data_IF_531069324960
#
_entry.id   IF_531069324960
#
_cell.length_a   1.000
_cell.length_b   1.000
_cell.length_c   1.000
_cell.angle_alpha   90.00
_cell.angle_beta   90.00
_cell.angle_gamma   90.00
#
_symmetry.space_group_name_H-M   'P 1'
#
loop_
_entity.id
_entity.type
_entity.pdbx_description
1 polymer ?
#
# COMPACT_ATOMS: atom_id res chain seq x y z
N UNK A 1 42.89 -9.40 -8.05
CA UNK A 1 43.45 -10.36 -7.82
C UNK A 1 41.63 -11.25 -8.76
N UNK A 2 40.86 -11.53 -8.12
CA UNK A 2 39.52 -12.53 -8.82
C UNK A 2 39.44 -11.89 -9.95
N UNK A 3 38.85 -10.58 -9.68
CA UNK A 3 37.94 -9.36 -10.96
C UNK A 3 38.90 -9.51 -12.47
N UNK A 4 40.39 -9.31 -11.41
CA UNK A 4 41.37 -9.40 -12.92
C UNK A 4 41.31 -10.58 -13.90
N UNK A 5 41.25 -11.86 -13.03
CA UNK A 5 40.96 -13.31 -14.07
C UNK A 5 39.78 -13.25 -14.23
N UNK A 6 38.73 -13.06 -13.91
CA UNK A 6 37.71 -13.24 -14.07
C UNK A 6 37.25 -12.36 -15.10
N UNK A 7 37.88 -11.06 -15.43
CA UNK A 7 38.10 -9.98 -16.85
C UNK A 7 38.78 -10.50 -18.08
N UNK A 8 39.84 -11.46 -17.39
CA UNK A 8 40.65 -11.78 -18.94
C UNK A 8 40.30 -12.75 -19.18
N UNK A 9 39.23 -13.71 -18.66
CA UNK A 9 38.74 -14.58 -19.26
C UNK A 9 37.34 -14.68 -20.01
N UNK A 10 36.87 -13.64 -19.42
CA UNK A 10 35.58 -13.13 -20.30
C UNK A 10 36.11 -12.35 -21.37
N UNK A 11 36.77 -11.74 -21.43
CA UNK A 11 38.07 -10.74 -22.74
C UNK A 11 38.38 -12.02 -23.49
N UNK A 12 38.42 -13.13 -23.65
CA UNK A 12 39.07 -14.11 -24.23
C UNK A 12 37.79 -14.79 -24.90
N UNK A 13 37.17 -15.42 -23.62
CA UNK A 13 35.70 -15.48 -24.71
C UNK A 13 35.42 -15.18 -25.39
N UNK A 14 35.05 -13.45 -25.16
CA UNK A 14 34.66 -12.46 -26.27
C UNK A 14 35.54 -12.53 -27.64
N UNK A 15 36.70 -12.80 -27.56
CA UNK A 15 37.51 -12.50 -28.58
C UNK A 15 37.52 -13.55 -29.62
N UNK A 16 37.04 -15.21 -28.83
CA UNK A 16 36.85 -16.58 -29.46
C UNK A 16 35.07 -16.41 -30.33
N UNK A 17 34.41 -15.91 -29.38
CA UNK A 17 33.30 -15.36 -29.58
C UNK A 17 32.87 -14.61 -30.86
N UNK A 18 33.79 -13.11 -31.19
CA UNK A 18 33.58 -12.82 -32.42
C UNK A 18 34.10 -12.84 -33.50
N UNK A 19 35.41 -14.03 -33.41
CA UNK A 19 35.91 -14.61 -34.78
C UNK A 19 34.71 -16.01 -35.14
N UNK A 20 33.99 -16.42 -34.22
CA UNK A 20 33.62 -18.26 -34.34
C UNK A 20 31.97 -17.53 -34.87
N UNK A 21 31.75 -15.98 -34.58
CA UNK A 21 29.78 -16.16 -34.82
C UNK A 21 30.11 -15.00 -35.35
N UNK A 22 29.12 -15.06 -36.93
CA UNK A 22 28.50 -14.22 -37.54
C UNK A 22 27.41 -13.72 -37.09
N UNK A 23 26.87 -12.57 -36.25
CA UNK A 23 25.92 -12.04 -35.72
C UNK A 23 25.07 -11.61 -37.32
N UNK A 24 25.07 -12.42 -38.27
CA UNK A 24 22.99 -11.78 -38.88
C UNK A 24 22.30 -11.24 -38.05
N UNK A 25 21.99 -9.87 -38.44
CA UNK A 25 20.96 -9.34 -37.20
C UNK A 25 21.56 -8.82 -35.97
N UNK A 26 22.76 -8.28 -36.04
CA UNK A 26 23.41 -7.12 -35.06
C UNK A 26 22.33 -5.96 -35.63
N UNK A 27 21.13 -6.19 -35.87
CA UNK A 27 20.18 -4.99 -35.90
C UNK A 27 20.42 -4.18 -34.88
N UNK A 28 20.95 -3.33 -34.92
CA UNK A 28 21.08 -1.55 -34.68
C UNK A 28 20.53 -1.94 -33.06
N UNK A 29 20.78 -2.00 -31.98
CA UNK A 29 20.56 -1.80 -30.35
C UNK A 29 20.18 -0.23 -30.78
N UNK A 30 19.03 0.12 -30.78
CA UNK A 30 18.54 1.49 -31.48
C UNK A 30 19.09 2.40 -30.03
N UNK A 31 19.97 3.44 -30.63
CA UNK A 31 20.81 4.50 -30.09
C UNK A 31 19.81 5.11 -28.91
N UNK A 32 18.40 4.61 -28.79
CA UNK A 32 17.79 5.08 -27.78
C UNK A 32 18.12 3.56 -26.45
N UNK A 33 17.84 2.77 -26.96
CA UNK A 33 17.91 1.54 -26.08
C UNK A 33 19.44 1.51 -25.12
N UNK A 34 20.27 2.06 -25.83
CA UNK A 34 21.77 2.12 -25.25
C UNK A 34 21.49 3.36 -24.21
N UNK A 35 21.07 4.54 -24.63
CA UNK A 35 21.04 5.46 -23.68
C UNK A 35 20.32 5.86 -22.87
N UNK A 36 18.77 4.96 -22.90
CA UNK A 36 18.15 4.44 -21.73
C UNK A 36 18.88 3.76 -20.94
N UNK A 37 19.07 2.86 -21.24
CA UNK A 37 20.01 1.65 -20.13
C UNK A 37 20.88 2.83 -19.45
N UNK A 38 21.40 3.71 -20.21
CA UNK A 38 23.10 3.58 -19.38
C UNK A 38 22.62 5.05 -18.22
N UNK A 39 21.07 5.85 -18.62
CA UNK A 39 20.67 6.41 -17.96
C UNK A 39 20.15 5.46 -16.50
N UNK A 40 19.07 4.47 -16.85
CA UNK A 40 19.04 4.30 -15.98
C UNK A 40 19.32 2.99 -14.98
N UNK A 41 20.95 2.55 -15.35
CA UNK A 41 21.62 1.80 -14.84
C UNK A 41 22.67 2.94 -14.17
N UNK A 42 22.56 4.27 -14.82
CA UNK A 42 23.78 4.59 -13.75
C UNK A 42 23.56 4.86 -12.08
N UNK A 43 24.78 4.84 -11.22
CA UNK A 43 24.69 4.85 -10.09
C UNK A 43 24.31 6.40 -9.29
N UNK A 44 23.92 7.39 -10.46
CA UNK A 44 23.57 8.51 -10.10
C UNK A 44 22.71 9.10 -10.21
N UNK A 45 22.17 9.00 -11.87
CA UNK A 45 20.66 9.09 -12.45
C UNK A 45 19.77 7.80 -12.59
N UNK A 46 20.29 6.29 -12.09
CA UNK A 46 19.30 5.78 -11.79
C UNK A 46 18.27 6.08 -10.87
N UNK A 47 18.51 6.14 -9.54
CA UNK A 47 18.03 6.60 -8.74
C UNK A 47 16.79 7.52 -8.63
N UNK A 48 17.02 8.56 -9.24
CA UNK A 48 16.23 9.93 -9.54
C UNK A 48 14.88 9.67 -10.62
N UNK A 49 16.04 8.73 -11.97
CA UNK A 49 15.27 8.17 -13.18
C UNK A 49 13.92 7.35 -12.62
N UNK A 50 14.36 6.20 -11.62
CA UNK A 50 13.28 5.53 -10.68
C UNK A 50 12.37 6.37 -9.99
N UNK A 51 12.62 7.03 -9.24
CA UNK A 51 11.64 8.32 -8.66
C UNK A 51 10.94 8.82 -9.69
N UNK A 52 11.14 9.29 -10.98
CA UNK A 52 10.76 9.67 -11.59
C UNK A 52 9.43 8.91 -12.66
N UNK A 53 10.07 7.83 -12.85
CA UNK A 53 9.17 6.51 -13.67
C UNK A 53 8.22 6.48 -12.56
N UNK A 54 8.42 6.01 -11.16
CA UNK A 54 6.96 5.85 -10.27
C UNK A 54 6.35 6.70 -10.26
N UNK A 55 6.88 7.82 -10.16
CA UNK A 55 5.87 9.29 -9.98
C UNK A 55 5.26 9.67 -10.79
N UNK A 56 5.86 9.14 -12.09
CA UNK A 56 4.62 9.35 -13.05
C UNK A 56 3.48 8.29 -13.19
N UNK A 57 3.89 6.93 -12.81
CA UNK A 57 2.89 5.70 -12.74
C UNK A 57 2.03 5.85 -11.72
N UNK A 58 2.25 6.58 -10.09
CA UNK A 58 1.60 7.10 -9.15
C UNK A 58 0.58 8.12 -9.45
N UNK A 59 1.43 9.02 -10.16
CA UNK A 59 0.53 10.36 -10.71
C UNK A 59 -0.60 10.16 -11.93
N UNK A 60 -0.39 9.28 -12.98
CA UNK A 60 -1.41 8.97 -13.91
C UNK A 60 -2.34 8.04 -13.19
N UNK A 61 -1.70 7.32 -12.04
CA UNK A 61 -3.00 6.09 -11.65
C UNK A 61 -4.05 7.25 -10.51
N UNK A 62 -3.57 7.93 -9.56
CA UNK A 62 -3.94 8.80 -8.97
C UNK A 62 -5.26 9.14 -9.82
N UNK A 63 -4.18 10.59 -10.61
CA UNK A 63 -5.41 11.68 -11.57
C UNK A 63 -5.91 10.76 -11.99
N UNK A 64 -5.64 9.77 -12.57
CA UNK A 64 -6.63 9.07 -13.63
C UNK A 64 -7.62 8.13 -13.37
N UNK A 65 -7.33 7.60 -11.90
CA UNK A 65 -8.67 7.07 -11.01
C UNK A 65 -9.88 8.09 -9.89
N UNK A 66 -9.64 9.10 -9.80
CA UNK A 66 -10.16 9.92 -9.12
C UNK A 66 -11.60 10.08 -10.10
N UNK A 67 -11.41 10.15 -11.46
CA UNK A 67 -12.96 10.44 -11.96
C UNK A 67 -13.61 9.08 -11.89
N UNK A 68 -13.10 7.70 -12.65
CA UNK A 68 -14.35 6.79 -12.28
C UNK A 68 -14.22 6.61 -11.06
N UNK A 69 -13.75 6.75 -9.59
CA UNK A 69 -13.74 6.77 -8.62
C UNK A 69 -15.13 7.31 -8.40
N UNK A 70 -15.03 8.40 -8.58
CA UNK A 70 -16.10 9.46 -8.09
C UNK A 70 -17.52 8.88 -8.75
N UNK A 71 -17.11 9.03 -9.98
CA UNK A 71 -18.38 8.43 -11.06
C UNK A 71 -19.24 6.69 -10.38
N UNK A 72 -18.36 5.94 -9.57
CA UNK A 72 -18.97 4.85 -9.13
C UNK A 72 -19.24 5.12 -7.46
N UNK A 73 -18.67 6.47 -7.24
CA UNK A 73 -19.04 6.88 -5.92
C UNK A 73 -20.64 6.99 -5.65
N UNK A 74 -20.87 8.17 -6.99
CA UNK A 74 -22.15 8.67 -7.35
C UNK A 74 -23.35 7.47 -7.39
N UNK A 75 -22.72 6.19 -8.37
CA UNK A 75 -24.03 5.28 -8.69
C UNK A 75 -24.06 4.72 -7.52
N UNK A 76 -22.92 3.71 -6.93
CA UNK A 76 -23.14 2.75 -5.96
C UNK A 76 -23.67 3.47 -4.38
N UNK A 77 -23.45 4.57 -4.08
CA UNK A 77 -23.48 5.23 -2.44
C UNK A 77 -24.28 6.13 -2.93
N UNK A 78 -25.01 6.54 -3.94
CA UNK A 78 -25.76 7.61 -3.90
C UNK A 78 -26.91 6.86 -4.89
N UNK A 79 -27.00 6.57 -5.64
CA UNK A 79 -27.93 6.22 -6.37
C UNK A 79 -28.64 5.17 -5.89
N UNK A 80 -27.47 3.64 -6.25
CA UNK A 80 -28.31 2.61 -5.28
C UNK A 80 -28.04 2.30 -4.14
N UNK A 81 -27.42 2.83 -3.25
CA UNK A 81 -27.95 3.16 -1.73
C UNK A 81 -29.19 3.60 -1.59
N UNK A 82 -29.64 4.69 -2.53
CA UNK A 82 -31.05 5.33 -2.41
C UNK A 82 -32.38 4.32 -2.47
N UNK A 83 -31.81 3.67 -3.67
CA UNK A 83 -32.86 2.59 -4.52
C UNK A 83 -33.10 1.60 -3.29
N UNK A 84 -31.98 1.13 -2.63
CA UNK A 84 -31.98 0.05 -1.62
C UNK A 84 -32.68 0.24 -0.42
N UNK A 85 -32.37 1.70 -0.09
CA UNK A 85 -33.33 2.36 1.38
C UNK A 85 -34.41 2.18 0.83
N UNK A 86 -35.37 2.79 -0.28
CA UNK A 86 -36.50 3.45 -0.99
C UNK A 86 -37.18 1.62 -1.20
N UNK A 87 -36.84 0.53 -1.08
CA UNK A 87 -36.77 -0.57 -1.66
C UNK A 87 -37.13 -1.36 -0.14
N UNK A 88 -36.64 -0.98 0.90
CA UNK A 88 -36.48 -1.36 1.97
C UNK A 88 -37.44 -1.38 2.82
N UNK A 89 -37.78 0.52 2.49
CA UNK A 89 -38.98 1.15 3.23
C UNK A 89 -40.52 0.80 2.35
N UNK A 90 -40.31 0.44 1.42
CA UNK A 90 -41.15 -0.47 0.42
C UNK A 90 -41.63 -1.67 1.45
N UNK A 91 -40.48 -2.43 1.29
CA UNK A 91 -41.02 -3.72 2.08
C UNK A 91 -41.39 -3.86 3.44
N UNK A 92 -41.47 -2.37 4.44
CA UNK A 92 -41.85 -2.40 5.79
C UNK A 92 -40.35 -3.10 6.71
N UNK A 93 -39.36 -3.15 5.95
CA UNK A 93 -38.12 -4.23 6.79
C UNK A 93 -37.87 -3.26 8.18
N UNK A 94 -37.49 -3.94 9.28
CA UNK A 94 -36.82 -3.84 10.02
C UNK A 94 -35.85 -2.69 10.19
N UNK A 95 -35.45 -1.30 10.89
CA UNK A 95 -34.25 -0.16 10.93
C UNK A 95 -33.09 -1.44 11.37
N UNK A 96 -33.27 -2.20 12.12
CA UNK A 96 -31.94 -3.06 12.43
C UNK A 96 -31.39 -3.55 11.43
N UNK A 97 -32.15 -4.12 9.87
CA UNK A 97 -32.30 -5.36 9.28
C UNK A 97 -31.32 -4.44 7.80
N UNK A 98 -32.25 -3.14 7.50
CA UNK A 98 -31.63 -1.88 6.49
C UNK A 98 -30.34 -1.59 7.02
N UNK A 99 -30.16 -1.67 8.13
CA UNK A 99 -29.53 -1.09 8.69
C UNK A 99 -27.93 -1.86 8.75
N UNK A 100 -27.89 -2.80 8.82
CA UNK A 100 -26.94 -4.16 8.77
C UNK A 100 -27.01 -4.28 7.37
N UNK A 101 -27.46 -4.65 6.52
CA UNK A 101 -27.14 -5.15 5.46
C UNK A 101 -27.10 -3.93 4.23
N UNK A 102 -27.90 -2.61 4.41
CA UNK A 102 -27.78 -1.56 3.38
C UNK A 102 -26.04 -0.53 4.41
N UNK A 103 -26.66 -0.05 5.61
CA UNK A 103 -25.65 0.76 5.83
C UNK A 103 -24.17 0.34 6.10
N UNK A 104 -24.25 -1.01 7.12
CA UNK A 104 -22.79 -2.18 6.73
C UNK A 104 -22.52 -2.80 5.71
N UNK A 105 -22.98 -3.66 5.42
CA UNK A 105 -22.53 -4.69 4.31
C UNK A 105 -22.36 -3.96 3.10
N UNK A 106 -23.50 -3.62 2.57
CA UNK A 106 -23.39 -2.76 1.33
C UNK A 106 -22.43 -1.48 1.06
N UNK A 107 -22.87 -0.66 2.16
CA UNK A 107 -21.60 0.32 1.59
C UNK A 107 -20.29 -0.12 1.67
N UNK A 108 -20.24 -1.14 2.95
CA UNK A 108 -18.50 -0.94 3.03
C UNK A 108 -17.79 -1.61 1.59
N UNK A 109 -18.79 -2.52 0.87
CA UNK A 109 -18.33 -2.88 -0.45
C UNK A 109 -18.47 -2.18 -1.45
N UNK A 110 -19.65 -1.33 -1.37
CA UNK A 110 -19.54 -0.26 -2.69
C UNK A 110 -18.42 0.88 -1.96
N UNK A 111 -18.13 1.32 -0.63
CA UNK A 111 -16.65 2.01 -0.71
C UNK A 111 -15.36 1.13 -1.69
N UNK A 112 -15.24 0.23 -1.27
CA UNK A 112 -14.13 -0.81 -1.52
C UNK A 112 -14.08 -0.91 -3.12
N UNK A 113 -15.00 -1.10 -3.79
CA UNK A 113 -14.79 -0.94 -5.27
C UNK A 113 -15.17 0.35 -5.70
N UNK A 114 -15.30 1.80 -5.36
CA UNK A 114 -15.09 2.88 -5.86
C UNK A 114 -13.68 2.70 -5.65
N UNK A 115 -13.15 2.97 -4.66
CA UNK A 115 -11.90 3.34 -3.91
C UNK A 115 -10.90 2.29 -4.51
N UNK A 116 -11.22 1.31 -4.72
CA UNK A 116 -9.89 0.32 -5.32
C UNK A 116 -9.64 0.05 -6.63
N UNK A 117 -10.74 -0.50 -7.21
CA UNK A 117 -11.01 -0.54 -8.57
C UNK A 117 -10.58 0.15 -9.49
N UNK A 118 -10.50 1.35 -9.81
CA UNK A 118 -10.26 2.22 -10.59
C UNK A 118 -8.52 2.32 -10.75
N UNK A 119 -7.97 2.77 -9.86
CA UNK A 119 -6.54 2.47 -9.53
C UNK A 119 -5.87 1.46 -9.88
N UNK A 120 -6.51 0.23 -9.61
CA UNK A 120 -5.16 -0.65 -9.72
C UNK A 120 -6.07 -0.76 -11.52
N UNK A 121 -6.66 -0.81 -11.76
CA UNK A 121 -7.52 -0.65 -13.38
C UNK A 121 -6.52 -0.21 -14.35
N UNK A 122 -5.73 0.95 -13.64
CA UNK A 122 -4.94 1.40 -14.36
C UNK A 122 -3.27 1.34 -14.25
N UNK A 123 -2.97 1.12 -12.51
CA UNK A 123 -2.15 0.98 -11.70
C UNK A 123 -1.31 -0.15 -12.84
N UNK A 124 -2.25 -1.98 -12.63
CA UNK A 124 -1.87 -3.18 -13.37
C UNK A 124 -1.12 -3.12 -14.55
N UNK A 125 -2.19 -2.90 -15.61
CA UNK A 125 -1.94 -2.56 -17.45
C UNK A 125 -0.47 -1.80 -17.69
N UNK A 126 -0.11 -0.85 -16.81
CA UNK A 126 0.67 0.43 -16.77
C UNK A 126 2.11 -0.65 -16.16
N UNK A 127 1.93 -0.59 -15.34
CA UNK A 127 3.22 -1.57 -14.60
C UNK A 127 3.41 -2.84 -15.07
N UNK A 128 2.08 -3.56 -16.05
CA UNK A 128 3.12 -4.87 -17.13
C UNK A 128 3.30 -4.26 -17.78
N UNK A 129 2.79 -3.29 -18.73
CA UNK A 129 3.60 -2.76 -20.00
C UNK A 129 4.81 -2.78 -19.42
N UNK A 130 5.55 -1.51 -18.24
CA UNK A 130 6.40 -1.35 -17.98
C UNK A 130 7.27 -2.60 -18.13
N UNK A 131 6.67 -3.73 -17.45
CA UNK A 131 7.86 -4.73 -17.03
C UNK A 131 7.74 -5.44 -18.54
N UNK A 132 6.89 -5.44 -19.26
CA UNK A 132 7.07 -6.07 -21.12
C UNK A 132 8.03 -5.79 -21.62
N UNK A 133 7.94 -4.02 -21.23
CA UNK A 133 9.55 -3.19 -22.33
C UNK A 133 10.72 -3.41 -21.56
N UNK A 134 10.41 -4.09 -20.56
CA UNK A 134 11.92 -4.62 -19.90
C UNK A 134 12.65 -3.49 -18.82
N UNK A 135 11.62 -2.09 -18.84
CA UNK A 135 12.27 -0.91 -17.88
C UNK A 135 12.27 -1.22 -16.25
N UNK A 136 11.23 -2.27 -16.00
CA UNK A 136 11.16 -2.77 -14.60
C UNK A 136 12.28 -3.48 -13.95
N UNK A 137 12.44 -4.45 -14.81
CA UNK A 137 14.32 -5.02 -14.45
C UNK A 137 15.01 -3.88 -14.85
N UNK A 138 15.58 -3.11 -15.28
CA UNK A 138 16.58 -2.79 -15.12
C UNK A 138 16.49 -1.45 -14.26
N UNK A 139 15.32 -0.67 -13.44
CA UNK A 139 15.80 0.16 -12.80
C UNK A 139 15.79 -0.61 -11.17
N UNK A 140 14.70 -2.10 -11.35
CA UNK A 140 15.43 -2.94 -10.27
C UNK A 140 17.12 -2.97 -9.33
N UNK A 141 17.85 -3.06 -10.85
CA UNK A 141 19.20 -3.38 -10.65
C UNK A 141 19.74 -2.30 -9.89
N UNK A 142 18.81 -1.03 -9.54
CA UNK A 142 19.83 -0.06 -8.90
C UNK A 142 19.88 -0.29 -7.45
N UNK A 143 18.56 -1.46 -7.04
CA UNK A 143 18.47 -1.57 -5.83
C UNK A 143 18.95 -3.17 -5.51
N UNK A 144 19.58 -3.80 -6.11
CA UNK A 144 19.93 -5.01 -6.08
C UNK A 144 21.09 -4.97 -5.00
N UNK A 145 21.81 -4.08 -5.20
CA UNK A 145 22.82 -4.04 -4.15
C UNK A 145 22.67 -3.59 -2.79
N UNK A 146 21.34 -3.02 -2.58
CA UNK A 146 20.74 -2.41 -1.34
C UNK A 146 20.44 -4.22 -0.32
N UNK A 147 19.79 -4.77 -1.50
CA UNK A 147 18.87 -6.23 -1.01
C UNK A 147 19.74 -7.15 -0.54
N UNK A 148 20.87 -7.12 -1.88
CA UNK A 148 22.28 -8.03 -1.34
C UNK A 148 22.61 -7.81 0.29
N UNK A 149 22.88 -6.41 0.25
CA UNK A 149 23.63 -6.15 1.44
C UNK A 149 22.36 -6.16 2.69
N UNK A 150 21.46 -6.48 2.39
CA UNK A 150 20.25 -7.12 3.42
C UNK A 150 20.16 -8.54 3.61
N UNK A 151 20.95 -9.24 2.62
CA UNK A 151 21.21 -11.09 2.60
C UNK A 151 19.53 -11.38 1.98
N UNK A 152 19.26 -10.30 1.25
CA UNK A 152 17.98 -11.27 0.22
C UNK A 152 18.23 -10.69 -1.31
N UNK A 153 17.50 -11.25 -2.00
CA UNK A 153 16.90 -11.32 -3.37
C UNK A 153 17.15 -10.16 -3.97
N UNK A 154 18.04 -9.78 -5.19
CA UNK A 154 17.97 -8.88 -6.48
C UNK A 154 16.27 -8.71 -6.60
N UNK A 155 15.94 -9.58 -7.20
CA UNK A 155 14.42 -9.66 -7.69
C UNK A 155 13.21 -9.49 -6.47
N UNK A 156 13.49 -9.38 -5.45
CA UNK A 156 13.00 -9.15 -4.44
C UNK A 156 12.35 -7.58 -4.74
N UNK A 157 12.78 -6.23 -5.56
CA UNK A 157 13.06 -5.73 -5.93
C UNK A 157 11.78 -5.20 -6.80
N UNK A 158 11.28 -6.54 -7.73
CA UNK A 158 10.20 -6.35 -8.29
C UNK A 158 9.36 -6.62 -7.98
N UNK A 159 9.27 -7.50 -6.99
CA UNK A 159 8.27 -8.03 -5.98
C UNK A 159 7.82 -6.73 -5.16
N UNK A 160 8.26 -5.83 -4.79
CA UNK A 160 8.12 -4.43 -3.85
C UNK A 160 7.93 -3.39 -4.47
N UNK A 161 8.07 -3.75 -5.80
CA UNK A 161 7.73 -2.41 -6.90
C UNK A 161 5.81 -2.67 -7.13
N UNK A 162 5.77 -4.11 -7.28
CA UNK A 162 3.93 -4.86 -7.62
C UNK A 162 3.64 -4.38 -6.04
N UNK A 163 4.46 -4.39 -5.05
CA UNK A 163 3.54 -4.08 -3.95
C UNK A 163 3.21 -2.92 -3.63
N UNK A 164 4.10 -1.99 -4.26
CA UNK A 164 3.18 -0.27 -4.03
C UNK A 164 1.95 0.04 -4.76
N UNK A 165 1.14 -1.01 -5.83
CA UNK A 165 0.16 -1.18 -6.47
C UNK A 165 -1.18 -2.01 -5.09
N UNK A 166 -0.91 -3.62 -4.59
CA UNK A 166 -1.28 -4.21 -4.05
C UNK A 166 -0.07 -5.03 -3.42
N UNK A 167 -0.61 -4.72 -2.14
CA UNK A 167 0.13 -6.17 -1.46
C UNK A 167 0.52 -7.59 -1.51
N UNK A 168 -1.25 -7.99 -1.76
CA UNK A 168 -1.48 -9.40 -2.31
C UNK A 168 -0.87 -9.61 -3.84
N UNK A 169 -1.04 -8.67 -4.88
CA UNK A 169 -0.13 -9.09 -5.80
C UNK A 169 1.29 -9.34 -5.63
N UNK A 170 2.44 -7.93 -4.95
CA UNK A 170 3.49 -8.02 -4.94
C UNK A 170 3.84 -9.11 -3.99
N UNK A 171 2.81 -10.23 -3.22
CA UNK A 171 2.95 -11.45 -2.49
C UNK A 171 3.50 -12.86 -3.52
N UNK A 172 2.37 -12.79 -4.51
CA UNK A 172 2.26 -13.70 -5.59
C UNK A 172 3.20 -13.68 -6.42
N UNK A 173 3.97 -12.25 -6.38
CA UNK A 173 5.33 -11.87 -7.35
C UNK A 173 6.30 -12.77 -7.12
N UNK A 174 6.58 -12.54 -5.66
CA UNK A 174 7.70 -13.67 -4.99
C UNK A 174 8.05 -14.88 -5.41
N UNK A 175 7.47 -15.22 -6.37
CA UNK A 175 7.32 -16.36 -7.02
C UNK A 175 8.67 -16.42 -7.98
N UNK A 176 9.06 -15.63 -8.81
CA UNK A 176 10.09 -15.33 -9.18
C UNK A 176 11.42 -15.50 -8.09
N UNK A 177 11.24 -15.47 -7.01
CA UNK A 177 12.48 -15.71 -6.00
C UNK A 177 12.74 -17.51 -5.77
N UNK A 178 13.41 -17.63 -6.66
CA UNK A 178 14.07 -19.40 -6.70
C UNK A 178 14.30 -19.76 -4.68
N UNK A 179 15.16 -19.23 -4.35
CA UNK A 179 15.25 -19.36 -2.79
C UNK A 179 14.32 -19.07 -2.10
N UNK A 180 13.86 -20.63 -1.27
CA UNK A 180 12.47 -20.46 -0.11
C UNK A 180 12.71 -19.55 0.73
N UNK A 181 13.75 -18.97 1.45
CA UNK A 181 14.57 -18.43 2.57
C UNK A 181 14.55 -16.60 1.54
N UNK A 182 15.17 -16.43 0.98
CA UNK A 182 14.68 -15.66 0.50
C UNK A 182 13.49 -14.63 -0.27
N UNK A 183 12.38 -15.88 -0.77
CA UNK A 183 11.40 -15.31 -0.68
C UNK A 183 10.37 -15.82 0.26
N UNK A 184 10.44 -15.78 1.48
CA UNK A 184 10.09 -16.03 2.41
C UNK A 184 10.40 -14.60 3.00
N UNK A 185 11.56 -13.99 3.34
CA UNK A 185 11.89 -12.81 3.50
C UNK A 185 10.70 -12.11 2.34
N UNK A 186 11.02 -11.80 1.03
CA UNK A 186 10.65 -10.88 0.27
C UNK A 186 8.77 -11.10 0.83
N UNK A 187 7.95 -11.80 1.14
CA UNK A 187 6.65 -12.04 1.76
C UNK A 187 6.63 -11.55 2.66
N UNK A 188 7.58 -11.51 4.04
CA UNK A 188 6.65 -10.39 5.15
C UNK A 188 7.33 -9.47 5.31
N UNK A 189 8.30 -8.62 4.43
CA UNK A 189 8.70 -7.35 4.04
C UNK A 189 8.06 -6.20 2.94
N UNK A 190 7.11 -7.33 2.52
CA UNK A 190 6.37 -6.61 0.96
C UNK A 190 5.43 -5.85 1.87
N UNK A 191 5.46 -5.93 2.84
CA UNK A 191 3.73 -5.10 3.72
C UNK A 191 4.71 -3.73 3.53
N UNK A 192 5.94 -3.52 4.04
CA UNK A 192 6.52 -1.72 3.97
C UNK A 192 6.38 -1.37 2.94
N UNK A 193 5.75 -1.75 1.39
CA UNK A 193 5.75 -1.33 0.19
C UNK A 193 3.86 -0.66 0.48
N UNK A 194 3.61 0.79 0.38
CA UNK A 194 2.36 1.22 0.52
C UNK A 194 1.86 1.07 -0.89
N UNK A 195 0.90 0.32 -0.30
CA UNK A 195 0.06 -0.14 -1.61
C UNK A 195 -1.35 1.16 -1.88
N UNK A 196 -2.17 0.97 -2.80
CA UNK A 196 -3.13 1.82 -3.59
C UNK A 196 -4.11 2.09 -2.47
N UNK A 197 -4.56 1.27 -1.06
CA UNK A 197 -5.48 1.59 -0.22
C UNK A 197 -4.46 2.96 0.94
N UNK A 198 -3.14 2.81 1.10
CA UNK A 198 -2.42 3.60 2.26
C UNK A 198 -2.84 5.54 1.47
N UNK A 199 -2.30 4.74 0.06
CA UNK A 199 -2.37 6.17 -0.29
C UNK A 199 -2.84 7.45 -0.24
N UNK A 200 -4.17 6.98 0.09
CA UNK A 200 -5.41 8.41 0.28
C UNK A 200 -5.34 8.90 1.62
N UNK A 201 -4.60 7.71 2.71
CA UNK A 201 -4.75 8.41 3.86
C UNK A 201 -3.11 9.23 4.41
N UNK A 202 -2.17 8.93 3.41
CA UNK A 202 -1.12 9.52 3.62
C UNK A 202 -1.19 11.03 3.18
N UNK A 203 -1.48 10.60 1.85
CA UNK A 203 -1.91 12.04 0.91
C UNK A 203 -2.77 13.14 1.76
N UNK A 204 -4.13 12.46 2.84
CA UNK A 204 -5.00 13.58 3.33
C UNK A 204 -4.50 13.87 4.46
N UNK A 205 -3.31 13.08 5.44
CA UNK A 205 -2.78 14.03 6.63
C UNK A 205 -1.35 14.73 6.03
N UNK A 206 -0.46 14.36 5.18
CA UNK A 206 0.11 15.29 4.68
C UNK A 206 -0.04 16.38 4.22
N UNK A 207 -1.31 16.50 3.40
CA UNK A 207 -2.28 17.98 3.03
C UNK A 207 -2.47 18.55 4.33
N UNK A 208 -3.47 17.79 5.49
CA UNK A 208 -4.25 18.65 6.57
C UNK A 208 -3.04 19.31 7.97
N UNK A 209 -2.09 17.91 7.95
CA UNK A 209 -1.00 18.22 9.09
C UNK A 209 0.19 19.03 8.67
N UNK A 210 0.70 19.03 7.40
CA UNK A 210 2.43 18.91 7.02
C UNK A 210 1.80 20.73 6.34
N UNK A 211 0.91 20.38 5.48
CA UNK A 211 1.68 21.03 4.05
C UNK A 211 0.80 23.00 4.66
N UNK A 212 -0.36 22.95 5.54
CA UNK A 212 -1.23 23.78 6.35
C UNK A 212 -0.01 23.78 6.89
N UNK A 213 0.97 24.15 7.50
CA UNK A 213 2.37 24.79 8.15
C UNK A 213 3.12 25.96 6.94
N UNK A 214 2.84 25.39 5.96
CA UNK A 214 3.41 26.11 4.96
C UNK A 214 2.71 26.68 4.17
N UNK A 215 3.34 28.04 3.57
CA UNK A 215 2.69 29.26 2.46
C UNK A 215 2.05 28.55 1.69
N UNK A 216 0.89 28.78 1.21
CA UNK A 216 0.12 28.45 0.23
C UNK A 216 1.36 27.96 -1.34
N UNK A 217 2.22 28.53 -1.74
CA UNK A 217 2.70 28.63 -2.62
C UNK A 217 3.68 27.26 -3.04
N UNK A 218 4.08 26.59 -1.54
CA UNK A 218 4.74 25.30 -1.21
C UNK A 218 3.78 24.32 -0.71
N UNK A 219 2.86 24.35 -0.10
CA UNK A 219 1.83 23.69 0.42
C UNK A 219 1.70 22.12 -0.56
N UNK A 220 1.51 22.27 -1.37
CA UNK A 220 1.56 21.39 -2.81
C UNK A 220 2.42 20.36 -2.61
N UNK A 221 4.28 21.39 -3.07
CA UNK A 221 4.93 20.23 -2.96
C UNK A 221 5.24 19.68 -1.73
N UNK A 222 5.11 20.53 -0.71
CA UNK A 222 5.55 19.52 0.48
C UNK A 222 4.60 18.38 0.97
N UNK A 223 3.49 18.39 0.81
CA UNK A 223 2.51 17.71 0.49
C UNK A 223 3.65 16.06 -0.23
N UNK A 224 3.62 16.52 -0.71
CA UNK A 224 4.21 15.86 -2.07
C UNK A 224 5.52 14.80 -1.59
N UNK A 225 6.24 16.02 -1.66
CA UNK A 225 7.84 15.37 -0.92
C UNK A 225 7.48 14.77 0.95
N UNK A 226 6.61 15.29 1.22
CA UNK A 226 6.03 14.24 2.77
C UNK A 226 5.68 12.79 2.64
N UNK A 227 4.93 12.49 1.76
CA UNK A 227 4.56 11.22 0.83
C UNK A 227 5.49 10.32 0.43
N UNK A 228 6.57 10.92 -0.77
CA UNK A 228 7.35 10.40 -1.00
C UNK A 228 8.50 10.17 -0.45
N UNK A 229 8.64 11.39 1.09
CA UNK A 229 9.74 10.54 2.12
C UNK A 229 9.11 9.01 3.00
N UNK A 230 7.91 9.33 3.24
CA UNK A 230 7.22 7.90 4.16
C UNK A 230 7.56 7.01 3.11
N UNK A 231 6.80 6.76 1.47
CA UNK A 231 7.38 5.60 0.83
C UNK A 231 9.29 5.30 0.38
N UNK A 232 9.85 6.41 0.97
CA UNK A 232 11.17 6.16 0.79
C UNK A 232 11.58 5.61 2.51
N UNK A 233 11.26 5.72 3.05
CA UNK A 233 11.05 5.48 5.08
C UNK A 233 10.67 3.80 4.49
N UNK A 234 9.58 3.65 3.75
CA UNK A 234 9.12 2.03 3.59
C UNK A 234 10.19 0.88 3.08
N UNK A 235 10.73 1.61 2.07
CA UNK A 235 11.53 1.24 1.52
C UNK A 235 13.23 0.50 2.48
N UNK A 236 13.35 1.79 3.46
CA UNK A 236 14.27 1.56 4.37
C UNK A 236 14.25 0.40 5.55
N UNK A 237 12.75 0.51 5.98
CA UNK A 237 11.86 -0.57 6.58
C UNK A 237 12.47 -1.63 5.94
N UNK A 238 12.01 -2.07 4.66
CA UNK A 238 12.29 -2.94 4.00
C UNK A 238 13.52 -3.52 4.36
N UNK A 239 14.34 -2.97 3.96
CA UNK A 239 15.98 -3.37 3.72
C UNK A 239 16.37 -3.69 5.62
N UNK A 240 15.90 -2.71 6.06
CA UNK A 240 16.33 -3.13 7.56
C UNK A 240 15.66 -4.24 8.12
N UNK A 241 14.62 -4.65 8.14
CA UNK A 241 13.58 -5.72 8.43
C UNK A 241 13.96 -7.26 7.67
N UNK A 242 14.30 -7.17 6.27
CA UNK A 242 15.06 -8.08 5.68
C UNK A 242 16.03 -8.85 6.24
N UNK A 243 17.26 -7.39 6.75
CA UNK A 243 18.24 -7.70 7.46
C UNK A 243 18.33 -8.39 8.81
N UNK A 244 17.27 -7.60 9.59
CA UNK A 244 17.03 -8.51 10.19
C UNK A 244 16.57 -10.14 10.73
N UNK A 245 15.56 -10.37 9.68
CA UNK A 245 15.33 -11.57 9.56
C UNK A 245 16.15 -12.50 8.77
N UNK A 246 17.10 -12.13 7.98
CA UNK A 246 18.34 -12.51 7.42
C UNK A 246 19.11 -13.19 8.13
N UNK A 247 19.66 -12.57 9.67
CA UNK A 247 19.89 -12.80 10.60
C UNK A 247 19.92 -13.62 11.78
N UNK A 248 18.13 -13.21 12.31
CA UNK A 248 17.64 -14.29 13.25
C UNK A 248 16.96 -15.58 12.57
N UNK A 249 15.93 -14.96 12.50
CA UNK A 249 14.56 -16.50 12.33
C UNK A 249 15.29 -17.00 10.73
N UNK A 250 15.39 -16.65 9.66
CA UNK A 250 15.71 -17.00 8.75
C UNK A 250 17.72 -17.42 8.17
N UNK A 251 18.25 -18.11 8.90
CA UNK A 251 19.50 -18.13 8.65
C UNK A 251 19.49 -19.55 7.06
N UNK A 252 21.00 -18.87 6.77
CA UNK A 252 20.99 -20.11 5.89
C UNK A 252 22.48 -19.82 4.27
N UNK A 253 22.49 -20.12 3.53
CA UNK A 253 23.61 -19.94 2.32
C UNK A 253 22.56 -18.52 1.38
N UNK A 254 23.49 -17.90 0.78
CA UNK A 254 23.11 -16.57 -0.41
C UNK A 254 22.95 -17.48 -1.48
N UNK A 255 21.91 -17.57 -2.09
CA UNK A 255 21.94 -17.86 -3.58
C UNK A 255 22.62 -17.06 -4.61
N UNK A 256 23.47 -17.74 -5.09
CA UNK A 256 24.68 -16.86 -6.15
C UNK A 256 23.17 -16.43 -7.41
N UNK A 257 23.36 -14.96 -7.75
CA UNK A 257 22.22 -14.64 -8.51
C UNK A 257 23.18 -14.19 -10.31
N UNK A 258 22.98 -14.91 -11.22
CA UNK A 258 22.76 -13.89 -12.46
C UNK A 258 21.60 -13.51 -13.05
N UNK A 259 21.18 -12.41 -12.63
CA UNK A 259 20.38 -11.15 -13.27
C UNK A 259 20.41 -11.30 -15.18
N UNK A 260 20.02 -12.58 -15.85
CA UNK A 260 19.39 -12.11 -16.98
C UNK A 260 19.07 -10.96 -17.78
N UNK A 261 19.38 -10.45 -17.85
CA UNK A 261 18.52 -8.47 -18.08
C UNK A 261 17.61 -9.05 -19.87
N UNK A 262 16.69 -9.06 -19.94
CA UNK A 262 15.70 -9.43 -21.40
C UNK A 262 15.63 -8.72 -22.02
N UNK A 263 15.62 -9.50 -23.23
CA UNK A 263 15.89 -8.37 -24.32
C UNK A 263 14.03 -7.06 -24.32
N UNK A 264 14.58 -5.92 -24.81
CA UNK A 264 13.34 -5.17 -24.97
C UNK A 264 12.27 -6.09 -26.30
N UNK A 265 11.01 -5.99 -25.91
CA UNK A 265 10.38 -6.65 -26.93
C UNK A 265 8.90 -5.58 -26.83
N UNK A 266 8.49 -4.99 -27.95
CA UNK A 266 7.19 -4.60 -28.28
C UNK A 266 6.12 -4.83 -27.05
N UNK A 267 5.45 -4.06 -26.78
CA UNK A 267 4.21 -4.99 -25.78
C UNK A 267 3.30 -4.61 -26.59
N UNK A 268 2.69 -5.78 -26.16
CA UNK A 268 1.28 -6.78 -27.06
C UNK A 268 -0.31 -5.52 -26.24
N UNK A 269 -0.22 -4.58 -26.62
CA UNK A 269 -1.01 -3.38 -25.40
C UNK A 269 -2.11 -4.33 -25.02
N UNK A 270 -3.29 -4.61 -26.17
CA UNK A 270 -4.49 -4.97 -25.88
C UNK A 270 -4.58 -6.37 -25.15
N UNK A 271 -3.34 -7.48 -25.61
CA UNK A 271 -3.73 -8.43 -24.68
C UNK A 271 -2.94 -8.56 -23.14
N UNK A 272 -2.17 -7.37 -22.77
CA UNK A 272 -1.78 -6.91 -21.75
C UNK A 272 -2.66 -6.44 -20.68
N UNK A 273 -3.32 -5.27 -21.39
CA UNK A 273 -4.78 -4.88 -21.15
C UNK A 273 -5.49 -5.77 -20.61
N UNK A 274 -5.85 -6.53 -21.52
CA UNK A 274 -7.12 -7.55 -21.09
C UNK A 274 -6.71 -8.63 -20.22
N UNK A 275 -5.34 -9.42 -20.32
CA UNK A 275 -4.67 -10.12 -18.75
C UNK A 275 -4.78 -9.57 -17.89
N UNK A 276 -4.26 -8.26 -17.37
CA UNK A 276 -4.19 -7.80 -16.13
C UNK A 276 -5.45 -7.38 -15.85
N UNK A 277 -6.19 -6.52 -16.67
CA UNK A 277 -7.52 -6.26 -15.66
C UNK A 277 -7.99 -7.61 -15.26
N UNK A 278 -8.78 -8.35 -16.23
CA UNK A 278 -9.15 -9.52 -15.87
C UNK A 278 -8.81 -10.81 -14.61
N UNK A 279 -7.28 -10.56 -15.25
CA UNK A 279 -6.82 -12.01 -14.49
C UNK A 279 -5.83 -11.47 -12.94
N UNK A 280 -5.79 -9.82 -12.96
CA UNK A 280 -5.43 -9.94 -11.89
C UNK A 280 -6.37 -8.65 -11.11
N UNK A 281 -6.57 -7.64 -11.51
CA UNK A 281 -7.48 -6.50 -10.92
C UNK A 281 -8.79 -7.62 -10.11
N UNK A 282 -9.62 -8.17 -11.17
CA UNK A 282 -11.06 -8.36 -10.85
C UNK A 282 -10.66 -9.68 -9.72
N UNK A 283 -9.95 -10.29 -9.78
CA UNK A 283 -9.65 -11.64 -8.63
C UNK A 283 -8.97 -11.17 -7.53
N UNK A 284 -8.48 -10.51 -7.54
CA UNK A 284 -7.91 -9.42 -6.27
C UNK A 284 -9.16 -8.33 -5.95
N UNK A 285 -9.44 -8.09 -6.71
CA UNK A 285 -11.08 -6.79 -5.99
C UNK A 285 -12.23 -7.96 -5.28
N UNK A 286 -12.75 -9.21 -6.04
CA UNK A 286 -13.54 -10.09 -5.20
C UNK A 286 -13.06 -10.61 -4.23
N UNK A 287 -12.04 -10.89 -3.71
CA UNK A 287 -10.94 -11.11 -2.05
C UNK A 287 -11.39 -9.72 -1.37
N UNK A 288 -10.84 -8.62 -2.00
CA UNK A 288 -11.13 -7.57 -1.08
C UNK A 288 -12.42 -7.58 -0.69
N UNK A 289 -13.46 -7.62 -1.52
CA UNK A 289 -15.29 -7.45 -1.34
C UNK A 289 -15.76 -8.06 -0.51
N UNK A 290 -15.34 -9.67 -0.86
CA UNK A 290 -15.42 -10.67 0.34
C UNK A 290 -15.22 -10.34 1.66
N UNK A 291 -13.89 -9.90 1.77
CA UNK A 291 -13.22 -9.41 3.38
C UNK A 291 -13.75 -8.03 3.25
N UNK A 292 -14.43 -7.34 3.03
CA UNK A 292 -14.85 -5.76 2.99
C UNK A 292 -16.05 -6.07 3.95
N UNK A 293 -17.40 -7.13 3.36
CA UNK A 293 -18.31 -7.07 3.05
C UNK A 293 -18.89 -7.19 4.84
N UNK A 294 -17.74 -8.81 5.33
CA UNK A 294 -17.80 -8.80 7.02
C UNK A 294 -17.16 -7.48 8.30
N UNK A 295 -16.58 -6.59 7.07
CA UNK A 295 -15.88 -5.96 8.37
C UNK A 295 -16.92 -4.99 8.39
N UNK A 296 -17.88 -4.46 7.35
CA UNK A 296 -18.62 -3.33 7.12
C UNK A 296 -20.22 -3.92 8.13
N UNK A 297 -20.18 -5.43 8.54
CA UNK A 297 -21.30 -5.50 9.33
C UNK A 297 -20.54 -5.73 10.75
N UNK A 298 -19.84 -5.87 10.75
CA UNK A 298 -18.94 -5.89 12.35
C UNK A 298 -18.98 -4.31 12.88
N UNK A 299 -18.38 -3.26 11.74
CA UNK A 299 -18.48 -2.06 12.40
C UNK A 299 -19.76 -1.47 12.51
N UNK A 300 -20.73 -1.86 11.55
CA UNK A 300 -22.42 -1.04 12.03
C UNK A 300 -22.55 -2.16 13.10
N UNK A 301 -22.27 -3.22 13.70
CA UNK A 301 -22.57 -3.61 15.01
C UNK A 301 -22.23 -3.10 16.09
N UNK A 302 -20.70 -2.40 15.78
CA UNK A 302 -20.12 -2.05 16.81
C UNK A 302 -20.77 -0.75 17.20
N UNK A 303 -21.01 0.44 16.39
CA UNK A 303 -21.35 1.52 16.37
C UNK A 303 -22.94 1.85 16.62
N UNK A 304 -23.99 0.25 16.60
CA UNK A 304 -25.34 0.49 16.80
C UNK A 304 -25.77 0.25 17.86
N UNK A 305 -24.78 -0.96 18.36
CA UNK A 305 -25.56 -2.09 19.23
C UNK A 305 -25.16 -0.88 20.54
N UNK A 306 -26.07 -0.81 21.23
CA UNK A 306 -25.97 -0.27 22.73
C UNK A 306 -25.69 -1.24 24.28
N UNK A 307 -24.67 -0.80 24.95
CA UNK A 307 -24.79 -1.65 25.97
C UNK A 307 -24.60 -0.17 27.21
N UNK A 308 -25.38 -0.93 28.07
CA UNK A 308 -25.29 0.41 29.40
C UNK A 308 -24.79 2.25 29.22
N UNK A 309 -25.88 2.18 27.55
CA UNK A 309 -26.45 3.73 26.97
C UNK A 309 -24.99 3.89 26.56
N UNK A 310 -24.08 3.21 26.07
CA UNK A 310 -22.92 3.60 25.43
C UNK A 310 -23.20 3.02 23.94
N UNK A 311 -22.79 3.06 23.11
CA UNK A 311 -22.09 2.26 21.72
C UNK A 311 -20.55 1.33 22.15
N UNK A 312 -20.95 -0.01 21.64
CA UNK A 312 -19.62 -0.98 21.83
C UNK A 312 -18.21 -0.40 21.62
N UNK A 313 -18.57 0.58 19.78
CA UNK A 313 -17.41 1.09 19.72
C UNK A 313 -16.75 2.46 21.19
N UNK A 314 -17.75 3.01 21.67
CA UNK A 314 -17.25 4.06 22.44
C UNK A 314 -16.40 3.10 23.84
N UNK A 315 -16.99 2.08 24.05
CA UNK A 315 -16.35 1.11 25.50
C UNK A 315 -15.05 0.69 24.73
N UNK A 316 -14.54 0.62 23.22
CA UNK A 316 -13.38 -0.06 22.91
C UNK A 316 -12.54 1.17 22.53
N UNK A 317 -13.38 2.21 22.08
CA UNK A 317 -12.31 3.47 21.98
C UNK A 317 -11.60 3.64 23.44
N UNK A 318 -12.60 4.02 24.65
CA UNK A 318 -12.30 4.24 25.56
C UNK A 318 -11.05 3.27 26.55
N UNK A 319 -11.39 2.39 26.52
CA UNK A 319 -10.46 1.35 26.39
C UNK A 319 -8.93 0.81 25.94
N UNK A 320 -8.82 1.83 24.61
CA UNK A 320 -7.91 1.96 24.14
C UNK A 320 -6.80 3.33 24.25
N UNK A 321 -7.70 4.44 24.63
CA UNK A 321 -7.54 5.52 24.78
C UNK A 321 -5.77 5.80 25.27
N UNK A 322 -5.61 4.89 26.51
CA UNK A 322 -4.67 4.96 26.93
C UNK A 322 -3.68 4.63 26.51
N UNK A 323 -3.54 3.73 25.91
CA UNK A 323 -3.02 3.24 24.34
C UNK A 323 -2.35 3.95 23.55
N UNK A 324 -3.72 4.73 22.82
CA UNK A 324 -3.78 5.75 21.35
C UNK A 324 -2.76 6.96 22.39
N UNK A 325 -2.99 7.36 23.27
CA UNK A 325 -2.29 8.15 24.09
C UNK A 325 -0.86 8.56 24.19
N UNK A 326 -0.41 6.76 24.57
CA UNK A 326 0.98 6.80 24.72
C UNK A 326 1.93 6.32 23.37
N UNK A 327 1.00 6.68 22.24
CA UNK A 327 2.10 6.13 21.34
C UNK A 327 1.67 6.97 20.00
N UNK A 328 1.46 8.34 20.77
CA UNK A 328 1.05 9.45 19.84
C UNK A 328 -0.10 9.42 19.20
N UNK A 329 -1.29 8.63 19.18
CA UNK A 329 -2.45 8.34 18.70
C UNK A 329 -3.83 8.52 19.33
N UNK A 330 -4.62 8.68 18.81
CA UNK A 330 -6.15 8.02 20.20
C UNK A 330 -6.47 6.56 19.83
N UNK A 331 -7.69 6.56 21.11
CA UNK A 331 -8.06 5.34 20.73
C UNK A 331 -9.55 5.35 19.67
N UNK A 332 -9.78 6.02 19.55
CA UNK A 332 -10.19 5.90 17.77
C UNK A 332 -9.55 5.53 16.48
N UNK A 333 -8.56 6.16 16.67
CA UNK A 333 -7.62 5.35 15.75
C UNK A 333 -7.32 3.58 15.43
N UNK A 334 -6.80 3.73 16.87
CA UNK A 334 -6.87 2.03 17.40
C UNK A 334 -8.12 1.16 17.08
N UNK A 335 -8.67 1.67 17.57
CA UNK A 335 -10.00 1.02 16.90
C UNK A 335 -10.53 0.87 15.81
N UNK A 336 -10.44 1.91 14.45
CA UNK A 336 -10.36 1.96 13.63
C UNK A 336 -9.56 1.15 12.97
N UNK A 337 -8.08 1.06 12.83
CA UNK A 337 -7.44 -0.05 12.52
C UNK A 337 -7.95 -1.86 12.66
N UNK A 338 -7.95 -1.66 13.74
CA UNK A 338 -8.85 -3.52 14.90
C UNK A 338 -9.78 -3.36 13.49
N UNK A 339 -10.64 -2.70 13.42
CA UNK A 339 -12.15 -2.85 12.56
C UNK A 339 -12.02 -2.75 11.14
N UNK A 340 -11.17 -2.32 10.78
CA UNK A 340 -10.57 -2.41 9.37
C UNK A 340 -9.47 -3.26 8.76
N UNK A 341 -8.56 -4.28 9.46
CA UNK A 341 -8.12 -4.89 9.32
C UNK A 341 -8.06 -5.23 7.78
N UNK A 342 -9.64 -5.61 7.39
CA UNK A 342 -9.77 -6.46 5.89
C UNK A 342 -9.67 -5.56 4.80
N UNK A 343 -9.74 -4.47 4.90
CA UNK A 343 -9.11 -3.27 4.08
C UNK A 343 -8.84 -1.78 4.83
N UNK A 344 -7.57 -1.51 3.96
CA UNK A 344 -7.25 0.03 4.37
C UNK A 344 -7.63 0.87 4.01
N UNK A 345 -8.22 1.01 3.17
CA UNK A 345 -9.02 2.13 2.29
C UNK A 345 -10.38 2.03 3.02
N UNK A 346 -10.86 1.90 4.25
CA UNK A 346 -11.99 2.23 4.76
C UNK A 346 -11.52 2.74 6.07
N UNK A 347 -10.21 2.89 6.98
CA UNK A 347 -9.42 3.41 7.72
C UNK A 347 -9.82 4.94 8.25
N UNK A 348 -10.04 5.84 7.22
CA UNK A 348 -10.19 7.26 7.47
C UNK A 348 -11.66 7.29 7.61
N UNK A 349 -12.31 6.90 6.62
CA UNK A 349 -14.07 6.63 6.67
C UNK A 349 -14.15 6.33 8.42
N UNK A 350 -13.81 5.10 8.51
CA UNK A 350 -14.24 4.50 10.01
C UNK A 350 -13.88 5.22 10.94
N UNK A 351 -12.38 6.41 11.28
CA UNK A 351 -12.09 6.99 12.03
C UNK A 351 -13.02 8.32 12.23
N UNK A 352 -14.10 8.90 10.94
CA UNK A 352 -14.17 9.79 10.62
C UNK A 352 -15.70 9.59 11.19
N UNK A 353 -16.24 8.74 10.95
CA UNK A 353 -17.71 8.05 11.13
C UNK A 353 -17.54 8.18 12.76
N UNK A 354 -16.65 7.02 13.74
CA UNK A 354 -16.12 7.11 14.90
C UNK A 354 -16.49 8.20 15.44
N UNK A 355 -15.22 9.18 15.40
CA UNK A 355 -15.61 10.40 15.59
C UNK A 355 -16.73 11.40 15.70
N UNK A 356 -17.38 11.08 14.77
CA UNK A 356 -18.85 11.73 15.04
C UNK A 356 -19.70 11.46 15.69
N UNK A 357 -19.89 9.78 15.90
CA UNK A 357 -20.65 9.44 16.59
C UNK A 357 -20.61 9.15 18.16
N UNK A 358 -19.37 9.40 18.18
CA UNK A 358 -19.43 9.77 19.92
C UNK A 358 -19.18 11.00 20.19
N UNK A 359 -18.77 12.33 19.12
CA UNK A 359 -18.94 13.62 19.69
C UNK A 359 -20.49 14.23 19.80
N UNK A 360 -21.50 12.97 19.13
CA UNK A 360 -23.02 12.93 18.73
C UNK A 360 -23.37 14.45 17.85
N UNK A 361 -22.23 14.45 16.72
CA UNK A 361 -22.55 15.36 16.23
C UNK A 361 -23.96 15.53 15.22
N UNK A 362 -24.29 16.35 14.45
CA UNK A 362 -25.53 16.21 13.53
C UNK A 362 -25.18 15.73 12.36
N UNK A 363 -23.73 15.90 11.90
CA UNK A 363 -22.87 15.87 10.80
C UNK A 363 -22.60 14.16 10.96
N UNK A 364 -23.40 12.89 11.58
CA UNK A 364 -23.13 12.08 12.48
C UNK A 364 -24.25 11.04 11.16
N UNK A 365 -23.90 10.44 9.61
CA UNK A 365 -24.85 9.96 9.12
C UNK A 365 -25.01 8.28 9.77
N UNK A 366 -25.77 7.73 9.32
CA UNK A 366 -26.10 6.28 9.82
C UNK A 366 -25.57 5.10 9.24
N UNK A 367 -24.76 5.82 8.05
CA UNK A 367 -24.19 5.01 7.26
C UNK A 367 -22.92 4.55 8.01
N UNK A 368 -21.86 3.56 7.69
CA UNK A 368 -20.17 3.26 8.02
C UNK A 368 -19.75 4.58 6.95
N UNK A 369 -19.63 4.47 6.10
CA UNK A 369 -18.44 5.35 5.15
C UNK A 369 -18.86 6.29 5.05
N UNK A 370 -18.21 7.31 5.27
CA UNK A 370 -18.55 8.90 5.14
C UNK A 370 -17.53 9.64 4.35
N UNK A 371 -18.17 10.33 3.31
CA UNK A 371 -16.71 11.33 2.42
C UNK A 371 -17.24 12.35 2.78
N UNK A 372 -15.98 12.79 3.20
CA UNK A 372 -16.59 14.70 3.35
C UNK A 372 -15.25 15.76 2.56
N UNK A 373 -15.64 16.92 2.63
CA UNK A 373 -14.98 17.73 1.82
C UNK A 373 -13.45 17.78 2.99
N UNK A 374 -12.38 18.37 1.98
CA UNK A 374 -11.08 18.50 2.92
C UNK A 374 -10.87 19.67 4.01
N UNK A 375 -12.07 20.56 4.05
CA UNK A 375 -12.44 22.10 5.27
C UNK A 375 -12.79 21.01 6.06
N UNK A 376 -14.13 19.96 5.90
CA UNK A 376 -14.86 19.63 7.20
C UNK A 376 -13.82 18.77 7.76
N UNK A 377 -13.40 17.65 7.17
CA UNK A 377 -12.32 16.79 7.41
C UNK A 377 -11.55 17.36 8.80
N UNK A 378 -10.88 18.19 8.07
CA UNK A 378 -9.45 19.01 9.72
C UNK A 378 -10.65 19.86 10.65
N UNK A 379 -11.62 20.36 10.15
CA UNK A 379 -12.66 20.38 11.51
C UNK A 379 -12.94 19.47 12.55
N UNK A 380 -13.91 17.91 11.69
CA UNK A 380 -13.92 16.90 12.50
C UNK A 380 -12.52 16.63 13.30
N UNK A 381 -11.19 15.92 12.46
CA UNK A 381 -10.44 15.42 13.03
C UNK A 381 -9.86 16.35 14.34
N UNK A 382 -9.43 17.82 14.29
CA UNK A 382 -8.88 18.56 14.94
C UNK A 382 -9.87 19.02 16.41
N UNK A 383 -10.81 19.24 15.93
CA UNK A 383 -12.37 20.17 16.94
C UNK A 383 -12.73 18.82 17.76
N UNK A 384 -13.22 18.35 16.89
CA UNK A 384 -14.08 16.49 17.55
C UNK A 384 -13.36 15.57 18.18
N UNK A 385 -11.82 15.30 17.51
CA UNK A 385 -11.10 14.43 17.22
C UNK A 385 -9.55 14.38 18.28
N UNK A 386 -9.76 16.22 18.52
CA UNK A 386 -8.63 16.43 19.23
C UNK A 386 -7.04 16.07 18.66
N UNK A 387 -6.83 16.13 17.56
CA UNK A 387 -5.34 15.58 16.72
C UNK A 387 -4.99 16.73 16.76
N UNK A 388 -3.73 16.15 17.01
CA UNK A 388 -2.62 17.76 16.56
C UNK A 388 -1.89 16.89 15.78
N UNK A 389 -0.53 17.77 14.79
CA UNK A 389 0.17 17.19 14.23
C UNK A 389 0.90 16.24 14.40
N UNK A 390 1.60 15.95 15.72
CA UNK A 390 1.91 14.70 16.54
C UNK A 390 1.13 13.69 15.58
N UNK A 391 -0.29 13.38 16.42
CA UNK A 391 -1.07 12.59 15.89
C UNK A 391 -1.35 12.38 14.01
N UNK A 392 -0.83 13.34 13.51
CA UNK A 392 -1.06 12.99 11.90
C UNK A 392 0.12 12.63 11.48
N UNK A 393 1.04 12.97 12.01
CA UNK A 393 2.57 12.09 11.51
C UNK A 393 2.56 11.18 12.08
N UNK A 394 2.12 10.76 13.18
CA UNK A 394 1.98 9.17 13.99
C UNK A 394 1.21 8.39 13.06
N UNK A 395 0.17 8.74 12.64
CA UNK A 395 -0.55 7.92 11.75
C UNK A 395 -0.52 7.68 10.38
N UNK A 396 0.36 8.49 9.63
CA UNK A 396 1.03 8.50 8.77
C UNK A 396 2.31 7.31 8.68
N UNK A 397 3.05 7.35 10.08
CA UNK A 397 4.17 6.21 10.06
C UNK A 397 3.50 4.67 10.50
N UNK A 398 2.16 4.81 11.44
CA UNK A 398 1.83 3.91 11.53
C UNK A 398 0.84 3.05 10.54
N UNK A 399 0.42 3.71 9.35
CA UNK A 399 -0.25 3.60 8.11
C UNK A 399 1.08 2.72 7.00
N UNK A 400 1.74 3.57 7.25
CA UNK A 400 3.14 2.66 6.54
C UNK A 400 3.62 1.13 7.36
N UNK A 401 3.76 0.79 8.65
CA UNK A 401 4.33 -0.08 9.62
C UNK A 401 3.14 -0.76 10.18
N UNK A 402 1.61 -0.90 9.90
CA UNK A 402 0.45 -1.87 10.35
C UNK A 402 0.92 -2.94 9.82
N UNK A 403 -0.18 -3.82 9.74
CA UNK A 403 -0.43 -4.75 9.31
C UNK A 403 -0.98 -5.07 8.10
N UNK A 404 -0.52 -6.18 7.29
CA UNK A 404 -1.23 -6.30 5.79
C UNK A 404 -2.50 -6.13 5.85
N UNK A 405 -3.61 -6.26 5.04
CA UNK A 405 -5.03 -6.25 4.91
C UNK A 405 -5.22 -7.76 4.94
N UNK A 406 -6.52 -8.10 4.91
CA UNK A 406 -6.76 -9.12 5.42
C UNK A 406 -6.88 -10.36 3.62
N UNK A 407 -6.78 -9.59 2.60
CA UNK A 407 -6.29 -10.18 1.45
C UNK A 407 -5.16 -10.83 1.08
N UNK A 408 -4.16 -10.15 1.39
CA UNK A 408 -2.56 -10.24 1.52
C UNK A 408 -2.75 -11.40 2.73
N UNK A 409 -2.82 -11.22 3.45
CA UNK A 409 -2.44 -12.17 4.79
C UNK A 409 -2.95 -13.31 4.77
N UNK A 410 -4.16 -13.53 3.84
CA UNK A 410 -4.81 -15.31 3.17
C UNK A 410 -4.10 -15.04 1.95
N UNK A 411 -3.24 -14.46 1.41
CA UNK A 411 -2.64 -14.32 0.24
C UNK A 411 -1.32 -14.93 0.31
N UNK A 412 -0.73 -14.51 1.87
CA UNK A 412 0.56 -15.47 2.54
C UNK A 412 0.76 -16.27 2.74
N UNK A 413 -0.69 -17.25 3.65
CA UNK A 413 -1.32 -17.59 3.93
C UNK A 413 -1.16 -19.23 2.58
N UNK A 414 -1.63 -18.64 1.65
CA UNK A 414 -1.83 -19.92 0.52
C UNK A 414 -0.65 -19.68 0.06
N UNK A 415 0.32 -18.61 -0.05
CA UNK A 415 2.02 -19.06 -0.18
C UNK A 415 2.91 -19.52 0.35
N UNK A 416 2.70 -19.67 1.81
CA UNK A 416 3.93 -20.37 2.37
C UNK A 416 2.78 -21.43 3.10
N UNK A 417 2.00 -21.82 3.26
CA UNK A 417 0.94 -22.78 3.98
C UNK A 417 0.93 -23.19 5.47
N UNK A 418 1.52 -22.29 5.74
CA UNK A 418 2.13 -21.65 6.93
C UNK A 418 1.24 -20.54 7.69
N UNK A 419 0.45 -20.89 9.41
CA UNK A 419 -0.34 -20.08 10.05
C UNK A 419 0.92 -19.01 11.01
N UNK A 420 1.85 -19.70 10.97
CA UNK A 420 2.92 -19.33 12.01
C UNK A 420 3.56 -18.35 10.91
N UNK A 421 3.74 -18.58 10.17
CA UNK A 421 4.19 -17.04 8.85
C UNK A 421 3.23 -15.95 8.76
N UNK A 422 1.90 -16.48 8.50
CA UNK A 422 1.28 -15.63 8.24
C UNK A 422 0.82 -14.52 9.63
N UNK A 423 0.58 -15.74 10.35
CA UNK A 423 0.84 -14.29 12.06
C UNK A 423 2.04 -14.05 12.26
N UNK A 424 3.62 -14.12 11.55
CA UNK A 424 4.49 -13.03 11.99
C UNK A 424 4.37 -12.13 10.90
N UNK A 425 3.61 -12.11 9.93
CA UNK A 425 3.71 -11.64 8.47
C UNK A 425 2.65 -9.55 9.04
N UNK A 426 1.75 -10.56 10.52
CA UNK A 426 0.77 -9.54 10.59
C UNK A 426 1.24 -8.73 12.00
N UNK A 427 2.20 -9.75 13.01
CA UNK A 427 2.58 -8.81 14.12
C UNK A 427 3.71 -8.59 14.00
N UNK A 428 5.02 -8.82 13.04
CA UNK A 428 6.00 -8.34 12.43
C UNK A 428 5.90 -6.70 12.41
N UNK A 429 4.67 -6.03 11.76
CA UNK A 429 5.15 -4.78 11.08
C UNK A 429 4.31 -4.03 12.05
N UNK A 430 3.48 -4.41 12.93
CA UNK A 430 2.51 -4.35 13.96
C UNK A 430 3.21 -3.51 15.31
N UNK A 431 3.94 -4.33 15.76
CA UNK A 431 5.53 -4.20 16.29
C UNK A 431 6.36 -3.31 16.18
N UNK A 432 6.76 -3.37 15.08
CA UNK A 432 7.47 -1.75 14.52
C UNK A 432 6.68 -0.75 14.66
N UNK A 433 5.51 -0.60 14.40
CA UNK A 433 4.39 0.27 14.20
C UNK A 433 4.38 1.31 15.06
N UNK A 434 4.35 0.56 16.56
CA UNK A 434 3.78 0.53 17.71
C UNK A 434 5.27 1.29 18.32
N UNK A 435 6.25 0.18 18.63
CA UNK A 435 8.12 0.99 18.77
C UNK A 435 7.93 2.52 17.79
N UNK A 436 7.80 2.69 16.52
CA UNK A 436 8.28 3.84 16.05
C UNK A 436 7.65 4.90 16.50
N UNK A 437 6.00 4.69 16.59
CA UNK A 437 5.13 5.55 16.82
C UNK A 437 5.53 6.10 18.46
N UNK A 438 5.60 5.29 19.50
CA UNK A 438 6.14 5.23 20.51
C UNK A 438 7.16 6.14 20.53
N UNK A 439 8.40 6.12 20.13
CA UNK A 439 9.43 6.74 19.99
C UNK A 439 9.14 8.25 19.54
N UNK A 440 8.43 8.41 18.39
CA UNK A 440 8.39 9.78 17.91
C UNK A 440 7.49 10.53 18.74
N UNK A 441 6.72 10.22 19.77
CA UNK A 441 5.70 10.59 20.56
C UNK A 441 6.84 10.68 21.63
N UNK A 442 7.18 10.23 22.24
CA UNK A 442 8.65 10.29 23.24
C UNK A 442 9.34 10.97 22.89
N UNK A 443 10.07 11.32 21.43
CA UNK A 443 10.81 12.37 21.40
C UNK A 443 10.13 13.90 21.07
N UNK A 444 8.80 13.72 20.86
CA UNK A 444 8.20 15.23 20.63
C UNK A 444 8.09 15.33 21.80
N UNK A 445 7.51 14.47 22.95
CA UNK A 445 7.37 15.21 24.31
C UNK A 445 8.35 15.89 25.04
N UNK A 446 9.04 15.07 24.78
CA UNK A 446 11.11 15.33 25.72
C UNK A 446 11.00 17.31 24.63
N UNK A 447 10.99 17.18 23.56
CA UNK A 447 11.02 18.59 23.06
C UNK A 447 10.02 19.65 23.14
N UNK A 448 8.98 19.17 24.06
CA UNK A 448 7.64 19.87 23.66
C UNK A 448 6.56 20.49 22.89
N UNK A 449 6.68 19.63 21.80
CA UNK A 449 5.87 20.00 21.09
C UNK A 449 4.45 18.73 20.91
N UNK A 450 4.02 18.16 21.94
CA UNK A 450 3.24 17.33 22.28
C UNK A 450 2.21 17.69 23.13
#
# INVERSE_FOLDING_TARGET
>A
MHDEIVGALYEEASRIASRAVWQEGAERKLRWDQWLDKVLTSRIWGFPAMALLFGAVFWVTITGANVPSSLLGDLLMGTVYGWLHQGANALHAPEWLSGFLIDGVYLAMAWVVSVMLPPMAIFFPVFTLLEDLGYLPRVAFNLDRAFKGAGAHGKQALSMMMGFGCNAAGVVSTRIIDSPRERLIAILTNNFSICNGRWPTLILMATIFVAATMPPAFASAVAAATVVGIAALGVIFTLLTSKLLSKTLLKGESSVFTLELPPYRPPRVLQTLYTSLIDRTLLVLWRAVVMAAPAGAVIWLISNVSVAGNSIAHWMVSGLEPLGVWVGLNGVILVAYIVAIPANEIIIPTILMLTLNLAKSSLASQGVMLELEESDIKGVLTGLGGWTALTGINLMLFSLLHNPCSTTLLTIFKETGSKKWTLISALLPLVIGFAVCFLTASVARLLGWA
#
